data_IF_046921843378
#
_entry.id   IF_046921843378
#
_cell.length_a   1.000
_cell.length_b   1.000
_cell.length_c   1.000
_cell.angle_alpha   90.00
_cell.angle_beta   90.00
_cell.angle_gamma   90.00
#
_symmetry.space_group_name_H-M   'P 1'
#
loop_
_entity.id
_entity.type
_entity.pdbx_description
1 polymer ?
#
# COMPACT_ATOMS: atom_id res chain seq x y z
N UNK A 1 2.35 10.83 14.80
CA UNK A 1 2.33 9.84 14.00
C UNK A 1 2.34 10.32 12.44
N UNK A 2 2.56 9.79 11.41
CA UNK A 2 3.01 9.97 9.97
C UNK A 2 1.28 10.45 9.06
N UNK A 3 1.56 11.42 8.64
CA UNK A 3 0.32 12.17 7.96
C UNK A 3 0.43 11.63 6.38
N UNK A 4 -0.84 11.51 6.20
CA UNK A 4 -0.93 11.19 4.52
C UNK A 4 -2.42 11.20 4.02
N UNK A 5 -2.31 11.48 2.68
CA UNK A 5 -3.86 11.94 1.69
C UNK A 5 -3.69 11.71 0.55
N UNK A 6 -5.08 10.99 0.06
CA UNK A 6 -5.25 11.15 -1.16
C UNK A 6 -5.13 12.37 -2.37
N UNK A 7 -4.93 12.21 -3.62
CA UNK A 7 -4.50 13.52 -4.67
C UNK A 7 -5.81 14.65 -4.36
N UNK A 8 -6.88 14.52 -4.40
CA UNK A 8 -7.89 15.42 -3.95
C UNK A 8 -8.44 16.05 -2.29
N UNK A 9 -7.28 15.20 -1.76
CA UNK A 9 -7.19 15.69 0.17
C UNK A 9 -8.31 15.08 0.86
N UNK A 10 -9.60 14.85 0.35
CA UNK A 10 -10.97 14.71 0.83
C UNK A 10 -10.76 13.23 2.09
N UNK A 11 -9.64 12.34 1.90
CA UNK A 11 -9.06 10.96 2.73
C UNK A 11 -7.83 11.68 2.96
N UNK A 12 -8.31 11.93 4.82
CA UNK A 12 -6.76 12.45 5.28
C UNK A 12 -6.58 11.23 6.34
N UNK A 13 -5.23 11.06 6.68
CA UNK A 13 -4.76 9.78 7.47
C UNK A 13 -4.12 10.21 8.22
N UNK A 14 -4.11 9.03 9.42
CA UNK A 14 -2.66 9.34 10.55
C UNK A 14 -2.41 8.36 10.79
N UNK A 15 -0.75 7.81 10.57
CA UNK A 15 -0.58 6.88 10.63
C UNK A 15 0.64 6.44 12.13
N UNK A 16 0.68 5.39 12.73
CA UNK A 16 1.81 5.22 13.84
C UNK A 16 2.93 4.96 13.00
N UNK A 17 3.65 3.56 13.54
CA UNK A 17 5.17 3.38 13.25
C UNK A 17 4.80 2.70 12.36
N UNK A 18 5.78 2.39 11.13
CA UNK A 18 5.77 0.82 9.55
C UNK A 18 6.35 0.04 10.03
N UNK A 19 5.86 -0.99 9.93
CA UNK A 19 5.97 -2.19 10.25
C UNK A 19 6.65 -3.49 9.33
N UNK A 20 6.17 -2.90 8.09
CA UNK A 20 6.43 -3.45 7.23
C UNK A 20 6.25 -2.24 6.08
N UNK A 21 7.25 -2.74 5.11
CA UNK A 21 7.47 -1.73 3.83
C UNK A 21 8.21 -2.43 2.86
N UNK A 22 7.32 -2.65 1.59
CA UNK A 22 7.87 -3.55 0.28
C UNK A 22 7.58 -3.12 -0.97
N UNK A 23 7.85 -3.53 -1.77
CA UNK A 23 7.69 -3.48 -2.85
C UNK A 23 6.96 -4.57 -3.68
N UNK A 24 5.65 -4.63 -4.29
CA UNK A 24 4.73 -5.56 -4.72
C UNK A 24 4.56 -5.50 -6.37
N UNK A 25 5.44 -6.70 -6.88
CA UNK A 25 5.42 -6.80 -8.36
C UNK A 25 3.71 -7.49 -8.90
N UNK A 26 3.35 -7.97 -8.03
CA UNK A 26 2.08 -9.37 -8.71
C UNK A 26 1.31 -8.45 -9.57
N UNK A 27 0.67 -9.37 -10.17
CA UNK A 27 -0.46 -8.92 -11.53
C UNK A 27 -1.20 -7.73 -11.07
N UNK A 28 -1.82 -8.21 -10.07
CA UNK A 28 -3.23 -7.50 -9.63
C UNK A 28 -2.34 -6.17 -8.78
N UNK A 29 -1.21 -5.86 -7.98
CA UNK A 29 -0.76 -4.89 -7.77
C UNK A 29 -0.21 -4.01 -9.01
N UNK A 30 0.13 -4.44 -9.93
CA UNK A 30 0.72 -3.81 -10.63
C UNK A 30 -0.42 -2.85 -11.74
N UNK A 31 -1.45 -3.60 -11.78
CA UNK A 31 -2.58 -3.51 -12.68
C UNK A 31 -3.52 -2.18 -11.38
N UNK A 32 -3.83 -2.25 -10.13
CA UNK A 32 -4.57 -1.66 -9.28
C UNK A 32 -3.35 -0.08 -9.64
N UNK A 33 -2.54 -0.08 -9.23
CA UNK A 33 -1.53 1.22 -9.12
C UNK A 33 -0.89 1.52 -10.37
N UNK A 34 -1.39 0.74 -11.66
CA UNK A 34 -0.56 2.02 -13.11
C UNK A 34 0.92 2.04 -12.95
N UNK A 35 1.08 0.88 -12.58
CA UNK A 35 2.85 0.92 -12.05
C UNK A 35 3.68 -0.46 -12.39
N UNK A 36 4.97 -0.25 -12.16
CA UNK A 36 5.67 -1.43 -11.88
C UNK A 36 5.88 -1.84 -10.67
N UNK A 37 5.26 -1.73 -9.93
CA UNK A 37 4.90 -2.53 -8.67
C UNK A 37 4.50 -1.19 -7.77
N UNK A 38 3.44 -2.18 -6.91
CA UNK A 38 3.05 -1.16 -5.71
C UNK A 38 4.10 -0.93 -4.53
N UNK A 39 4.12 -0.03 -3.87
CA UNK A 39 5.09 0.26 -3.25
C UNK A 39 3.97 0.49 -1.69
N UNK A 40 4.09 -0.39 -0.52
CA UNK A 40 3.15 -0.84 0.76
C UNK A 40 3.76 -0.88 1.92
N UNK A 41 3.16 0.28 2.59
CA UNK A 41 3.85 0.47 4.13
C UNK A 41 2.48 0.00 4.89
N UNK A 42 2.48 -1.14 5.49
CA UNK A 42 2.14 -1.95 7.04
C UNK A 42 1.91 -0.95 8.17
N UNK A 43 1.05 -0.64 8.99
CA UNK A 43 1.08 -0.21 10.27
C UNK A 43 0.15 -1.32 10.86
N UNK A 44 0.05 -1.49 12.30
CA UNK A 44 -1.08 -1.75 13.21
C UNK A 44 -2.43 -1.22 13.04
N UNK A 45 -3.32 -2.00 12.96
CA UNK A 45 -4.51 -1.56 12.54
C UNK A 45 -4.92 -0.64 14.05
N UNK A 46 -4.22 -1.14 14.67
CA UNK A 46 -5.10 0.06 16.16
C UNK A 46 -4.14 1.70 16.08
N UNK A 47 -3.10 1.58 15.46
CA UNK A 47 -1.86 2.88 15.04
C UNK A 47 -2.62 3.48 13.73
N UNK A 48 -3.89 3.13 13.04
CA UNK A 48 -3.86 4.11 12.29
C UNK A 48 -5.39 4.52 12.28
N UNK A 49 -5.54 5.57 11.81
CA UNK A 49 -7.36 5.91 11.67
C UNK A 49 -7.36 7.31 10.79
N UNK A 50 -8.55 7.52 9.90
CA UNK A 50 -8.76 8.09 9.09
C UNK A 50 -9.00 9.56 9.50
N UNK A 51 -8.60 10.54 9.10
CA UNK A 51 -8.46 12.37 10.33
C UNK A 51 -10.16 12.51 9.45
N UNK A 52 -10.15 12.33 8.31
CA UNK A 52 -11.29 12.95 6.99
C UNK A 52 -11.67 11.92 5.71
N UNK A 53 -13.06 12.13 5.48
CA UNK A 53 -13.24 11.48 4.32
C UNK A 53 -13.05 9.70 4.02
N UNK A 54 -13.13 9.07 5.61
CA UNK A 54 -13.43 7.71 5.61
C UNK A 54 -14.71 7.41 5.07
N UNK A 55 -15.74 7.75 4.97
CA UNK A 55 -17.37 7.59 4.27
C UNK A 55 -16.94 7.94 2.36
N UNK A 56 -15.52 8.48 2.01
CA UNK A 56 -15.30 9.00 0.66
C UNK A 56 -14.06 7.34 -0.20
N UNK A 57 -13.96 6.37 1.08
CA UNK A 57 -13.29 5.14 0.66
C UNK A 57 -14.68 4.12 0.06
N UNK A 58 -13.72 4.13 -1.34
CA UNK A 58 -14.72 2.76 -1.50
C UNK A 58 -13.90 1.37 -1.26
N UNK A 59 -14.37 0.34 -1.76
CA UNK A 59 -13.76 -0.76 -1.48
C UNK A 59 -13.93 -1.89 -2.83
N UNK A 60 -12.87 -2.53 -3.47
CA UNK A 60 -13.10 -3.55 -4.76
C UNK A 60 -12.59 -4.51 -3.85
N UNK A 61 -13.34 -5.78 -3.88
CA UNK A 61 -12.60 -7.06 -3.74
C UNK A 61 -12.18 -7.52 -4.96
N UNK A 62 -10.85 -7.49 -4.60
CA UNK A 62 -9.57 -7.82 -5.55
C UNK A 62 -9.57 -9.26 -5.82
N UNK A 63 -10.02 -9.99 -4.51
CA UNK A 63 -9.94 -11.83 -4.60
C UNK A 63 -10.77 -11.94 -3.71
N UNK A 64 -10.89 -13.17 -3.35
CA UNK A 64 -11.73 -13.46 -1.59
C UNK A 64 -11.40 -12.89 -0.48
N UNK A 65 -12.13 -12.35 0.21
CA UNK A 65 -11.62 -11.71 1.02
C UNK A 65 -10.79 -10.43 1.64
N UNK A 66 -10.03 -10.07 0.71
CA UNK A 66 -9.12 -8.59 -0.06
C UNK A 66 -9.52 -7.67 -0.94
N UNK A 67 -9.74 -6.61 -0.47
CA UNK A 67 -10.40 -5.76 -0.46
C UNK A 67 -8.88 -4.29 -1.27
N UNK A 68 -9.03 -3.50 -2.29
CA UNK A 68 -8.34 -2.27 -2.58
C UNK A 68 -9.06 -1.22 -2.21
N UNK A 69 -8.76 -0.55 -1.98
CA UNK A 69 -9.53 1.04 -1.37
C UNK A 69 -8.91 2.12 -2.54
N UNK A 70 -9.96 3.19 -2.93
CA UNK A 70 -9.86 4.38 -3.21
C UNK A 70 -10.49 5.15 -3.38
N UNK A 71 -10.40 6.24 -3.22
CA UNK A 71 -11.15 8.08 -3.21
C UNK A 71 -11.92 7.68 -4.19
N UNK A 72 -13.05 8.16 -3.99
CA UNK A 72 -14.68 8.18 -4.51
C UNK A 72 -14.81 9.25 -5.33
N UNK A 73 -13.91 9.97 -4.97
CA UNK A 73 -13.68 11.86 -5.50
C UNK A 73 -12.82 11.86 -6.41
N UNK A 74 -11.34 11.49 -5.72
CA UNK A 74 -9.98 11.18 -7.30
C UNK A 74 -10.15 10.53 -7.53
N UNK A 75 -10.00 9.25 -7.15
CA UNK A 75 -9.87 7.89 -7.73
C UNK A 75 -8.03 7.62 -7.25
N UNK A 76 -7.52 8.02 -6.72
CA UNK A 76 -6.59 7.90 -5.45
C UNK A 76 -6.50 6.57 -5.33
N UNK A 77 -5.86 5.78 -5.21
CA UNK A 77 -5.82 4.09 -4.16
C UNK A 77 -5.89 5.21 -2.72
N UNK A 78 -6.25 4.08 -1.83
CA UNK A 78 -6.79 4.78 -0.30
C UNK A 78 -5.86 3.53 0.23
N UNK A 79 -5.71 4.00 1.52
CA UNK A 79 -5.24 2.74 2.51
C UNK A 79 -6.34 1.58 3.09
N UNK A 80 -6.15 0.19 3.06
CA UNK A 80 -7.12 -0.89 3.12
C UNK A 80 -6.60 -1.54 4.57
N UNK A 81 -7.47 -2.16 5.22
CA UNK A 81 -7.42 -2.70 6.23
C UNK A 81 -7.05 -4.37 5.60
N UNK A 82 -5.91 -5.22 6.06
CA UNK A 82 -6.22 -6.45 5.84
C UNK A 82 -6.76 -7.67 6.21
N UNK A 83 -7.41 -8.34 5.62
CA UNK A 83 -8.46 -9.40 5.64
C UNK A 83 -8.30 -10.03 6.74
N UNK A 84 -7.52 -10.16 7.66
CA UNK A 84 -7.48 -10.67 9.21
C UNK A 84 -7.55 -8.92 10.37
N UNK A 85 -7.91 -7.97 9.55
CA UNK A 85 -7.96 -6.48 10.26
C UNK A 85 -6.66 -6.24 11.15
N UNK A 86 -5.95 -7.01 10.99
CA UNK A 86 -4.43 -6.61 11.90
C UNK A 86 -3.89 -5.55 11.29
N UNK A 87 -4.28 -5.19 10.25
CA UNK A 87 -3.29 -4.30 9.90
C UNK A 87 -3.71 -3.11 8.43
N UNK A 88 -3.41 -1.86 8.55
CA UNK A 88 -3.38 -1.14 7.33
C UNK A 88 -2.48 -1.31 6.49
N UNK A 89 -2.80 -1.32 4.92
CA UNK A 89 -1.47 -1.37 4.82
C UNK A 89 -2.04 -0.13 3.32
N UNK A 90 -0.67 0.53 3.24
CA UNK A 90 -0.96 1.78 2.83
C UNK A 90 -0.13 2.12 1.61
N UNK A 91 -0.83 2.40 0.21
CA UNK A 91 0.21 2.97 -0.74
C UNK A 91 1.20 4.24 -0.68
N UNK A 92 2.51 3.85 -0.29
CA UNK A 92 3.32 4.99 0.22
C UNK A 92 3.41 6.60 -0.14
N UNK A 93 3.33 6.60 -1.60
CA UNK A 93 3.21 8.00 -2.19
C UNK A 93 1.89 8.79 -1.39
N UNK A 94 1.27 8.20 -0.58
CA UNK A 94 -0.06 9.12 -0.34
C UNK A 94 0.64 9.72 0.97
N UNK A 95 1.56 8.92 1.66
CA UNK A 95 2.37 9.85 2.78
C UNK A 95 2.42 11.42 2.64
N UNK A 96 2.37 12.51 3.25
CA UNK A 96 2.50 13.70 2.96
C UNK A 96 3.86 14.33 3.57
N UNK A 97 4.17 13.38 5.19
CA UNK A 97 5.26 13.05 5.68
C UNK A 97 6.61 11.81 5.04
N UNK A 98 7.64 12.31 5.50
CA UNK A 98 8.57 11.25 5.39
C UNK A 98 8.40 10.19 6.82
N UNK A 99 7.99 8.76 6.32
CA UNK A 99 7.77 8.01 7.18
C UNK A 99 8.61 7.10 7.72
N UNK A 100 9.80 7.88 8.59
CA UNK A 100 11.08 7.57 9.12
C UNK A 100 11.52 5.65 8.89
N UNK A 101 10.83 5.11 7.70
CA UNK A 101 10.84 3.82 7.24
C UNK A 101 11.62 4.08 6.31
N UNK A 102 12.27 2.61 5.54
CA UNK A 102 12.39 2.57 3.91
C UNK A 102 11.72 1.36 3.52
N UNK A 103 11.46 0.78 2.44
CA UNK A 103 11.40 -0.32 1.40
C UNK A 103 13.12 -1.57 2.10
N UNK A 104 12.36 -2.44 1.92
CA UNK A 104 13.38 -3.54 2.70
C UNK A 104 13.53 -4.82 1.66
N UNK A 105 12.35 -5.01 0.51
CA UNK A 105 11.70 -6.27 -0.11
C UNK A 105 11.44 -6.01 -1.30
N UNK A 106 11.53 -6.60 -2.38
CA UNK A 106 10.78 -7.21 -3.55
C UNK A 106 9.60 -8.31 -3.47
N UNK A 107 8.63 -8.12 -3.28
CA UNK A 107 8.00 -9.21 -3.40
C UNK A 107 7.25 -9.86 -4.89
N UNK A 108 6.76 -10.68 -4.86
CA UNK A 108 6.42 -11.40 -6.15
C UNK A 108 7.03 -11.03 -7.69
N UNK A 109 8.35 -10.74 -7.79
CA UNK A 109 9.11 -10.91 -8.73
C UNK A 109 9.21 -11.81 -9.32
N UNK A 110 8.51 -13.08 -9.20
CA UNK A 110 8.34 -14.24 -10.34
C UNK A 110 7.01 -13.38 -11.20
N UNK A 111 5.98 -12.68 -10.96
CA UNK A 111 4.90 -11.83 -11.59
C UNK A 111 5.82 -10.41 -12.34
N UNK A 112 6.92 -10.14 -12.22
CA UNK A 112 7.42 -8.39 -12.57
C UNK A 112 7.04 -8.42 -14.00
N UNK A 113 6.84 -7.18 -13.77
CA UNK A 113 6.62 -6.21 -15.28
C UNK A 113 8.28 -6.73 -16.60
N UNK A 114 8.12 -7.12 -17.28
CA UNK A 114 9.11 -7.55 -18.32
C UNK A 114 9.94 -6.14 -18.89
N UNK A 115 9.13 -4.77 -18.55
CA UNK A 115 9.80 -3.51 -18.74
C UNK A 115 10.69 -2.95 -17.90
N UNK A 116 10.65 -3.34 -16.77
CA UNK A 116 11.29 -3.08 -15.78
C UNK A 116 12.03 -3.81 -15.18
N UNK A 117 13.45 -3.18 -15.03
CA UNK A 117 14.56 -3.69 -13.67
C UNK A 117 15.07 -2.98 -12.29
N UNK A 118 14.68 -4.66 -11.42
CA UNK A 118 15.39 -4.13 -10.27
C UNK A 118 16.90 -3.89 -10.07
N UNK A 119 17.14 -2.41 -9.61
CA UNK A 119 18.59 -2.13 -9.39
C UNK A 119 19.08 -2.07 -8.17
N UNK A 120 18.16 -2.44 -7.29
CA UNK A 120 18.98 -1.88 -6.12
C UNK A 120 19.41 -3.35 -5.42
N UNK A 121 19.50 -3.68 -4.38
CA UNK A 121 20.05 -4.36 -3.23
C UNK A 121 19.48 -5.19 -2.34
N UNK A 122 18.11 -5.02 -2.62
CA UNK A 122 16.74 -5.08 -1.69
C UNK A 122 16.81 -6.77 -2.08
N UNK A 123 16.48 -7.25 -1.05
CA UNK A 123 16.16 -9.12 -0.64
C UNK A 123 14.55 -8.74 -1.63
N UNK A 124 14.85 -9.90 -2.83
CA UNK A 124 13.88 -10.19 -3.86
C UNK A 124 12.91 -11.65 -3.39
N UNK A 125 11.67 -11.81 -3.24
CA UNK A 125 10.92 -13.16 -2.98
C UNK A 125 10.68 -13.30 -3.94
N UNK A 126 10.27 -14.91 -4.88
CA UNK A 126 9.48 -15.05 -6.09
C UNK A 126 7.81 -14.79 -5.56
N UNK A 127 7.55 -15.02 -4.18
CA UNK A 127 6.04 -14.75 -3.58
C UNK A 127 6.11 -13.83 -2.51
N UNK A 128 5.67 -14.14 -1.30
CA UNK A 128 5.51 -13.53 -0.06
C UNK A 128 7.13 -13.42 0.14
N UNK A 129 7.44 -12.85 1.17
CA UNK A 129 8.95 -12.95 1.76
C UNK A 129 8.96 -13.80 2.70
N UNK A 130 9.41 -14.70 2.55
CA UNK A 130 9.66 -16.33 3.93
C UNK A 130 10.62 -15.95 4.87
N UNK A 131 9.90 -15.86 6.00
CA UNK A 131 10.84 -15.96 7.46
C UNK A 131 12.01 -16.74 7.54
#
# INVERSE_FOLDING_TARGET
MIKGSCLCRAIRFEAGHVTFFGHCHCSMCRKAHGAAFATLAGVPAEEFRFITGADQVKLYESSPGNHRAFCSVCGSNAPAKSSDSKMFYIPAGLFDDDPGARPTVHMFVGSKAPWWEIKDDLRQFAEYPAE
#
